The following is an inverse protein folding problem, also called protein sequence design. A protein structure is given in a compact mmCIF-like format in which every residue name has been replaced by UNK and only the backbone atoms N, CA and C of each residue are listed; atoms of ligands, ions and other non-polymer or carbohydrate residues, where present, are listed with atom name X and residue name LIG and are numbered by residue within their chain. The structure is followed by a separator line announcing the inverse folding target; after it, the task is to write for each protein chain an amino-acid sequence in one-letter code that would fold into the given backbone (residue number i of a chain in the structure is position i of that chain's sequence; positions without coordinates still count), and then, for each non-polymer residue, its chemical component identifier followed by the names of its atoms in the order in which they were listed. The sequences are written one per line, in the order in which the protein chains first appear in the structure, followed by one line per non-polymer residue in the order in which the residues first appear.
data_IF_873879532309
#
_entry.id   IF_873879532309
#
_cell.length_a   1.000
_cell.length_b   1.000
_cell.length_c   1.000
_cell.angle_alpha   90.00
_cell.angle_beta   90.00
_cell.angle_gamma   90.00
#
_symmetry.space_group_name_H-M   'P 1'
#
loop_
_entity.id
_entity.type
_entity.pdbx_description
1 polymer ?
#
# COMPACT_ATOMS: atom_id res chain seq x y z
N UNK A 1 -18.75 2.52 1.42
CA UNK A 1 -18.16 2.98 2.98
C UNK A 1 -18.95 2.29 3.51
N UNK A 2 -18.64 1.97 4.99
CA UNK A 2 -19.31 1.72 6.09
C UNK A 2 -19.36 3.21 7.23
N UNK A 3 -20.03 3.11 8.01
CA UNK A 3 -20.33 4.39 8.37
C UNK A 3 -19.07 4.94 9.09
N UNK A 4 -18.39 3.90 10.30
CA UNK A 4 -17.39 4.06 10.98
C UNK A 4 -16.23 4.09 10.18
N UNK A 5 -16.05 3.89 8.94
CA UNK A 5 -14.79 3.69 7.79
C UNK A 5 -14.80 5.61 7.35
N UNK A 6 -15.99 5.91 7.19
CA UNK A 6 -15.98 7.63 6.82
C UNK A 6 -15.87 8.38 7.86
N UNK A 7 -16.27 8.00 9.06
CA UNK A 7 -15.41 8.64 10.31
C UNK A 7 -14.13 9.11 10.64
N UNK A 8 -13.63 7.31 10.38
CA UNK A 8 -12.45 7.55 10.76
C UNK A 8 -11.32 7.96 9.36
N UNK A 9 -12.01 8.41 8.20
CA UNK A 9 -11.67 9.32 7.36
C UNK A 9 -11.03 11.05 7.45
N UNK A 10 -12.29 10.86 8.06
CA UNK A 10 -12.58 12.37 8.62
C UNK A 10 -11.84 12.80 9.94
N UNK A 11 -11.75 12.20 10.98
CA UNK A 11 -10.72 11.97 11.55
C UNK A 11 -9.68 12.37 11.05
N UNK A 12 -8.85 11.59 10.26
CA UNK A 12 -7.58 11.35 9.87
C UNK A 12 -7.20 12.77 9.10
N UNK A 13 -8.30 13.15 8.56
CA UNK A 13 -8.47 15.12 7.58
C UNK A 13 -7.83 15.57 8.60
N UNK A 14 -8.82 15.49 9.83
CA UNK A 14 -8.98 16.55 10.75
C UNK A 14 -7.30 16.62 11.75
N UNK A 15 -7.07 15.69 11.77
CA UNK A 15 -5.64 15.30 12.19
C UNK A 15 -4.39 16.26 11.48
N UNK A 16 -4.19 15.50 10.41
CA UNK A 16 -3.75 16.21 9.34
C UNK A 16 -3.64 17.53 9.01
N UNK A 17 -4.81 18.34 9.22
CA UNK A 17 -4.86 19.66 9.19
C UNK A 17 -4.70 20.34 10.52
N UNK A 18 -4.53 20.00 11.46
CA UNK A 18 -4.88 20.72 12.52
C UNK A 18 -4.04 20.18 13.75
N UNK A 19 -3.96 18.97 13.92
CA UNK A 19 -3.55 18.56 15.03
C UNK A 19 -1.55 17.93 14.78
N UNK A 20 -0.50 17.91 16.05
CA UNK A 20 0.34 17.80 15.77
C UNK A 20 0.91 16.15 16.53
N UNK A 21 1.87 15.41 16.80
CA UNK A 21 2.14 14.95 17.31
C UNK A 21 1.86 14.83 19.10
N UNK A 22 1.58 14.13 19.69
CA UNK A 22 1.14 13.84 21.12
C UNK A 22 -0.10 14.35 21.11
N UNK A 23 -0.56 15.50 20.21
CA UNK A 23 -1.97 16.64 20.83
C UNK A 23 -3.63 15.10 21.20
N UNK A 24 -3.83 15.21 21.78
CA UNK A 24 -4.96 15.08 22.31
C UNK A 24 -5.93 15.02 21.77
N UNK A 25 -6.76 14.04 20.92
CA UNK A 25 -7.91 13.93 20.42
C UNK A 25 -9.70 14.39 21.31
N UNK A 26 -10.34 14.97 20.95
CA UNK A 26 -11.75 14.94 21.71
C UNK A 26 -12.25 13.42 22.33
N UNK A 27 -12.67 13.93 23.52
CA UNK A 27 -13.23 12.70 24.23
C UNK A 27 -14.27 11.48 23.79
N UNK A 28 -14.58 10.71 23.62
CA UNK A 28 -15.19 9.38 22.87
C UNK A 28 -16.88 10.12 23.07
N UNK A 29 -17.13 10.66 24.00
CA UNK A 29 -18.24 11.16 24.33
C UNK A 29 -18.91 12.81 23.16
N UNK A 30 -17.50 13.65 23.02
CA UNK A 30 -17.56 14.55 22.11
C UNK A 30 -17.69 14.15 20.94
N UNK A 31 -17.29 12.85 20.38
CA UNK A 31 -16.96 12.79 18.97
C UNK A 31 -18.89 11.82 18.69
N UNK A 32 -19.05 11.24 19.84
CA UNK A 32 -20.58 10.80 19.56
C UNK A 32 -21.13 11.61 19.04
N UNK A 33 -20.84 13.11 19.83
CA UNK A 33 -21.96 14.12 19.95
C UNK A 33 -21.96 14.88 18.74
N UNK A 34 -20.67 14.66 18.44
CA UNK A 34 -20.19 15.69 16.79
C UNK A 34 -21.05 14.92 15.72
N UNK A 35 -20.15 13.20 15.90
CA UNK A 35 -20.89 12.60 14.78
C UNK A 35 -21.77 11.86 14.60
N UNK A 36 -22.78 12.30 15.42
CA UNK A 36 -24.21 11.96 16.08
C UNK A 36 -24.78 10.19 15.80
N UNK A 37 -23.67 9.10 16.52
CA UNK A 37 -23.53 7.96 16.06
C UNK A 37 -23.26 6.79 17.44
N UNK A 38 -23.14 6.01 17.63
CA UNK A 38 -23.50 5.18 18.74
C UNK A 38 -21.96 5.07 19.32
N UNK A 39 -21.06 4.91 20.55
CA UNK A 39 -20.71 4.55 21.01
C UNK A 39 -19.25 3.78 20.35
N UNK A 40 -20.17 2.70 19.97
CA UNK A 40 -19.37 1.42 18.99
C UNK A 40 -19.12 1.96 17.71
N UNK A 41 -19.97 2.50 17.33
CA UNK A 41 -19.23 3.31 16.17
C UNK A 41 -18.13 4.51 16.02
N UNK A 42 -17.93 4.99 17.34
CA UNK A 42 -16.64 5.93 17.30
C UNK A 42 -15.58 4.68 17.54
N UNK A 43 -15.46 4.23 18.75
CA UNK A 43 -14.62 2.83 18.81
C UNK A 43 -14.30 2.41 17.52
N UNK A 44 -15.10 1.86 16.24
CA UNK A 44 -14.97 1.23 15.63
C UNK A 44 -13.80 2.23 14.79
N UNK A 45 -14.19 3.37 14.15
CA UNK A 45 -13.22 3.99 13.71
C UNK A 45 -11.75 4.65 14.53
N UNK A 46 -12.06 4.53 15.77
CA UNK A 46 -10.89 5.07 16.15
C UNK A 46 -9.61 3.59 16.43
N UNK A 47 -10.24 2.70 16.49
CA UNK A 47 -9.36 1.61 16.04
C UNK A 47 -9.09 1.37 14.68
N UNK A 48 -9.64 1.73 13.80
CA UNK A 48 -9.32 1.99 12.53
C UNK A 48 -8.03 2.68 12.18
N UNK A 49 -8.00 3.84 12.48
CA UNK A 49 -6.80 5.04 12.83
C UNK A 49 -5.86 4.59 13.98
N UNK A 50 -6.05 3.58 14.83
CA UNK A 50 -4.90 2.63 15.64
C UNK A 50 -4.25 1.88 14.92
N UNK A 51 -5.00 1.51 14.12
CA UNK A 51 -4.53 -0.02 13.25
C UNK A 51 -3.84 0.48 12.06
N UNK A 52 -4.24 1.63 11.60
CA UNK A 52 -2.94 2.57 10.71
C UNK A 52 -1.98 3.37 11.23
N UNK A 53 -1.39 3.29 12.55
CA UNK A 53 -0.69 4.11 13.25
C UNK A 53 -0.70 5.47 13.15
N UNK A 54 -2.39 5.91 13.11
CA UNK A 54 -2.31 7.64 12.98
C UNK A 54 -2.55 8.04 14.40
N UNK A 55 -3.22 7.25 15.41
CA UNK A 55 -3.60 7.42 16.55
C UNK A 55 -2.93 6.71 18.06
N UNK A 56 -2.69 6.48 19.10
CA UNK A 56 -2.39 5.77 20.19
C UNK A 56 -3.49 5.92 21.38
N UNK A 57 -3.68 4.55 21.96
CA UNK A 57 -4.48 5.24 23.11
C UNK A 57 -4.37 4.65 23.98
N UNK A 58 -4.37 5.62 25.83
CA UNK A 58 -3.81 5.19 26.20
C UNK A 58 -5.19 5.55 27.23
N UNK A 59 -4.90 4.19 27.99
CA UNK A 59 -5.90 3.97 28.79
C UNK A 59 -5.91 4.51 30.42
N UNK A 60 -7.09 5.63 30.22
CA UNK A 60 -7.52 6.29 31.44
C UNK A 60 -6.92 7.62 31.12
N UNK A 61 -6.38 7.34 30.07
CA UNK A 61 -5.49 9.34 29.82
C UNK A 61 -6.38 9.71 28.18
N UNK A 62 -6.82 8.93 27.40
CA UNK A 62 -7.29 9.18 26.34
C UNK A 62 -6.92 8.99 25.25
N UNK A 63 -7.08 9.01 23.96
CA UNK A 63 -6.61 8.98 22.65
C UNK A 63 -5.19 10.62 21.97
N UNK A 64 -4.46 10.11 21.21
CA UNK A 64 -3.49 11.03 21.23
C UNK A 64 -3.37 10.34 19.69
N UNK A 65 -2.30 11.74 19.04
CA UNK A 65 -1.98 11.57 17.45
C UNK A 65 -0.68 10.90 18.07
N UNK A 66 -0.25 10.39 16.80
CA UNK A 66 0.87 9.49 16.69
C UNK A 66 1.78 10.07 15.77
N UNK A 67 2.74 10.75 16.14
CA UNK A 67 3.64 11.79 14.72
C UNK A 67 3.77 10.61 13.70
N UNK A 68 4.17 11.54 12.42
CA UNK A 68 4.54 10.99 11.37
C UNK A 68 6.18 10.29 11.24
N UNK A 69 6.19 9.46 10.14
CA UNK A 69 7.40 8.70 10.65
C UNK A 69 8.21 10.13 10.21
N UNK A 70 9.17 9.27 9.90
CA UNK A 70 10.77 10.33 9.46
C UNK A 70 10.47 10.86 7.95
N UNK A 71 10.27 11.91 7.09
CA UNK A 71 9.96 12.38 5.95
C UNK A 71 10.83 11.43 4.85
N UNK A 72 11.85 10.86 5.37
CA UNK A 72 12.82 9.96 3.91
C UNK A 72 12.62 8.91 3.94
N UNK A 73 11.96 8.08 5.25
CA UNK A 73 11.30 7.22 5.36
C UNK A 73 10.02 6.65 4.65
N UNK A 74 9.63 5.40 4.16
CA UNK A 74 8.49 4.96 3.19
C UNK A 74 7.96 4.19 4.83
N UNK A 75 6.44 4.34 4.57
CA UNK A 75 5.86 3.22 5.67
C UNK A 75 6.19 1.66 4.88
N UNK A 76 6.38 0.81 5.39
CA UNK A 76 6.39 -0.46 4.72
C UNK A 76 5.01 -1.26 4.50
N UNK A 77 4.39 -1.29 5.47
CA UNK A 77 2.64 -1.46 5.20
C UNK A 77 1.97 -0.55 4.44
N UNK A 78 2.62 0.50 4.00
CA UNK A 78 2.17 1.17 2.86
C UNK A 78 1.91 0.34 1.32
N UNK A 79 0.86 -0.93 1.82
CA UNK A 79 0.35 -1.10 0.76
C UNK A 79 -0.49 -0.20 -0.20
N UNK A 80 -0.26 0.87 0.08
CA UNK A 80 -1.38 2.16 -0.31
C UNK A 80 -0.20 3.50 -0.66
N UNK A 81 1.07 2.69 -1.53
CA UNK A 81 2.02 3.23 -2.54
C UNK A 81 1.11 3.53 -4.03
N UNK A 82 -0.10 2.74 -3.99
CA UNK A 82 -1.06 2.40 -4.94
C UNK A 82 -2.38 2.86 -4.71
N UNK A 83 -2.56 3.06 -3.36
CA UNK A 83 -4.14 3.45 -2.86
C UNK A 83 -4.31 4.85 -2.37
N UNK A 84 -5.16 5.57 -2.30
CA UNK A 84 -6.33 6.95 -2.14
C UNK A 84 -5.79 7.68 -0.94
N UNK A 85 -4.32 7.57 -0.12
CA UNK A 85 -3.71 8.55 0.58
C UNK A 85 -2.73 8.71 -0.18
N UNK A 86 -3.14 10.36 -0.80
CA UNK A 86 -2.82 11.27 -1.45
C UNK A 86 -1.62 11.88 -0.57
N UNK A 87 -1.61 11.63 0.77
CA UNK A 87 -1.02 12.17 1.59
C UNK A 87 0.54 11.33 1.89
N UNK A 88 0.40 10.14 1.71
CA UNK A 88 1.52 9.38 1.58
C UNK A 88 2.53 9.51 0.31
N UNK A 89 1.91 10.17 -0.94
CA UNK A 89 2.24 9.78 -2.27
C UNK A 89 3.51 10.27 -2.51
N UNK A 90 4.60 9.87 -2.30
CA UNK A 90 5.98 11.05 -2.21
C UNK A 90 6.65 10.56 -3.64
N UNK A 91 5.92 10.36 -4.55
CA UNK A 91 6.44 10.19 -5.97
C UNK A 91 5.89 10.76 -6.69
N UNK A 92 6.90 11.62 -7.65
CA UNK A 92 6.47 13.16 -7.98
C UNK A 92 5.60 12.40 -9.32
N UNK A 93 5.99 11.30 -10.12
CA UNK A 93 5.41 10.73 -11.21
C UNK A 93 5.81 9.09 -10.90
N UNK A 94 4.41 8.86 -11.86
CA UNK A 94 4.37 7.14 -11.93
C UNK A 94 4.37 6.87 -13.42
N UNK A 95 5.07 6.23 -14.12
CA UNK A 95 4.54 5.14 -15.67
C UNK A 95 4.77 4.21 -15.55
N UNK A 96 3.73 3.94 -16.55
CA UNK A 96 3.29 2.53 -16.97
C UNK A 96 4.51 2.49 -18.03
N UNK A 97 5.67 1.51 -18.37
CA UNK A 97 6.40 1.23 -19.10
C UNK A 97 5.71 0.14 -19.89
N UNK A 98 5.22 -0.95 -19.08
CA UNK A 98 4.88 -2.19 -20.16
C UNK A 98 3.53 -2.60 -19.94
N UNK A 99 2.34 -3.27 -20.53
CA UNK A 99 1.84 -4.07 -19.87
C UNK A 99 1.26 -5.22 -21.19
N UNK A 100 1.40 -6.66 -20.91
CA UNK A 100 0.82 -7.57 -21.41
C UNK A 100 0.71 -8.84 -20.56
N UNK A 101 0.09 -9.25 -22.13
CA UNK A 101 -0.49 -10.80 -21.18
C UNK A 101 0.75 -12.01 -21.05
N UNK A 102 0.67 -12.52 -20.15
CA UNK A 102 2.46 -13.44 -20.36
C UNK A 102 1.44 -14.59 -19.82
N UNK A 103 2.22 -16.00 -20.03
CA UNK A 103 2.60 -17.25 -19.05
C UNK A 103 3.00 -17.07 -17.68
N UNK A 104 2.48 -17.41 -16.70
CA UNK A 104 2.89 -16.87 -14.91
C UNK A 104 4.23 -17.82 -15.42
N UNK A 105 5.52 -16.78 -14.82
CA UNK A 105 6.80 -17.09 -14.66
C UNK A 105 6.69 -17.95 -13.32
N UNK A 106 7.76 -18.75 -12.96
CA UNK A 106 8.09 -20.06 -11.86
C UNK A 106 7.90 -19.50 -10.78
N UNK A 107 8.44 -17.91 -10.32
CA UNK A 107 8.04 -17.28 -8.94
C UNK A 107 6.54 -16.57 -8.74
N UNK A 108 5.77 -16.82 -9.87
CA UNK A 108 4.79 -16.18 -9.92
C UNK A 108 3.12 -17.47 -9.62
N UNK A 109 3.56 -18.31 -10.30
CA UNK A 109 3.37 -19.29 -10.08
C UNK A 109 3.50 -20.06 -8.85
N UNK A 110 4.11 -20.32 -7.75
CA UNK A 110 4.44 -19.81 -6.78
C UNK A 110 3.85 -19.38 -5.84
N UNK A 111 4.10 -17.79 -6.07
CA UNK A 111 3.16 -16.80 -5.21
C UNK A 111 1.64 -16.89 -5.01
N UNK A 112 0.82 -17.29 -6.69
CA UNK A 112 -0.54 -17.18 -6.43
C UNK A 112 -0.93 -18.87 -6.28
N UNK A 113 0.00 -19.49 -6.56
CA UNK A 113 -0.59 -21.37 -6.31
C UNK A 113 -1.35 -21.30 -7.79
N UNK A 114 -0.80 -21.10 -8.63
CA UNK A 114 -1.30 -21.14 -10.09
C UNK A 114 -1.03 -22.40 -10.72
N UNK A 115 -1.44 -22.99 -11.76
CA UNK A 115 -1.21 -23.98 -12.67
C UNK A 115 -0.13 -23.29 -14.05
N UNK A 116 0.87 -24.86 -14.36
CA UNK A 116 2.35 -24.47 -15.07
C UNK A 116 1.79 -23.60 -16.12
N UNK A 117 0.52 -23.59 -17.03
CA UNK A 117 0.46 -23.05 -18.11
C UNK A 117 -0.71 -21.45 -17.89
N UNK A 118 -0.81 -21.08 -16.48
CA UNK A 118 -1.65 -19.86 -16.21
C UNK A 118 -1.24 -18.86 -16.81
N UNK A 119 -2.90 -17.74 -17.28
CA UNK A 119 -1.95 -16.68 -17.66
C UNK A 119 -1.95 -15.28 -16.73
N UNK A 120 -1.37 -14.57 -16.68
CA UNK A 120 -1.23 -13.81 -15.76
C UNK A 120 -1.28 -12.12 -16.76
N UNK A 121 -1.96 -10.80 -16.35
CA UNK A 121 -1.16 -9.56 -16.68
C UNK A 121 0.08 -9.40 -15.97
N UNK A 122 0.78 -8.91 -16.65
CA UNK A 122 1.91 -8.28 -16.35
C UNK A 122 2.24 -6.76 -16.33
N UNK A 123 2.27 -5.71 -15.30
CA UNK A 123 1.74 -4.59 -15.38
C UNK A 123 3.74 -4.15 -14.99
N UNK A 124 4.52 -3.21 -15.69
CA UNK A 124 5.64 -2.96 -15.07
C UNK A 124 5.61 -1.52 -14.82
N UNK A 125 5.83 -0.81 -14.05
CA UNK A 125 5.86 0.29 -13.22
C UNK A 125 7.24 0.83 -12.83
N UNK A 126 7.33 2.31 -13.57
CA UNK A 126 8.72 3.04 -12.89
C UNK A 126 8.23 4.21 -12.08
N UNK A 127 8.82 4.10 -10.96
CA UNK A 127 8.38 5.73 -10.06
C UNK A 127 9.38 7.06 -9.79
N UNK A 128 9.28 8.19 -9.57
CA UNK A 128 10.05 8.85 -9.58
C UNK A 128 9.91 9.94 -8.66
N UNK A 129 10.97 10.12 -7.68
CA UNK A 129 11.19 11.43 -6.86
C UNK A 129 11.88 12.26 -7.39
N UNK A 130 12.41 13.62 -7.03
CA UNK A 130 12.78 14.63 -7.62
C UNK A 130 13.51 14.53 -8.98
N UNK A 131 12.66 14.05 -10.35
CA UNK A 131 12.79 13.53 -11.21
C UNK A 131 13.79 12.18 -11.60
N UNK A 132 14.35 11.79 -10.29
CA UNK A 132 15.17 10.43 -10.39
C UNK A 132 13.97 8.79 -9.64
N UNK A 133 14.62 7.88 -10.50
CA UNK A 133 14.12 6.26 -10.64
C UNK A 133 14.54 6.76 -9.15
N UNK A 134 13.15 5.75 -8.34
CA UNK A 134 13.72 5.27 -6.95
C UNK A 134 13.43 4.02 -6.93
N UNK A 135 11.80 3.05 -7.35
CA UNK A 135 11.73 2.10 -7.52
C UNK A 135 10.73 2.14 -9.07
N UNK A 136 11.34 0.39 -9.07
CA UNK A 136 10.62 -0.49 -10.38
C UNK A 136 9.74 -1.16 -9.61
N UNK A 137 8.43 -1.82 -10.28
CA UNK A 137 7.77 -2.29 -9.81
C UNK A 137 7.12 -3.44 -11.06
N UNK A 138 6.85 -4.58 -11.03
CA UNK A 138 6.30 -5.58 -11.81
C UNK A 138 5.55 -6.19 -11.00
N UNK A 139 3.55 -6.02 -11.56
CA UNK A 139 2.68 -6.49 -10.62
C UNK A 139 2.25 -7.31 -12.33
N UNK A 140 1.70 -9.10 -11.19
CA UNK A 140 1.29 -9.66 -11.98
C UNK A 140 0.01 -10.53 -11.41
N UNK A 141 -0.84 -10.25 -12.33
CA UNK A 141 -2.57 -10.05 -11.92
C UNK A 141 -2.93 -11.65 -12.40
N UNK A 142 -3.37 -12.31 -11.42
CA UNK A 142 -4.32 -13.62 -12.39
C UNK A 142 -5.67 -13.34 -13.55
N UNK A 143 -5.09 -13.90 -14.18
CA UNK A 143 -6.50 -13.62 -15.31
C UNK A 143 -7.74 -14.40 -15.00
N UNK A 144 -7.21 -15.15 -14.21
CA UNK A 144 -8.66 -16.04 -13.68
C UNK A 144 -9.62 -15.37 -12.74
N UNK A 145 -9.12 -14.17 -12.13
CA UNK A 145 -9.79 -13.37 -11.27
C UNK A 145 -9.81 -11.87 -12.18
N UNK A 146 -8.98 -11.45 -13.03
CA UNK A 146 -9.33 -10.30 -13.69
C UNK A 146 -9.32 -10.50 -14.76
N UNK A 147 -10.35 -11.29 -15.83
CA UNK A 147 -11.12 -11.36 -17.06
C UNK A 147 -10.26 -10.10 -18.36
N UNK A 148 -10.46 -8.86 -17.70
CA UNK A 148 -10.16 -8.11 -18.69
C UNK A 148 -9.10 -7.28 -18.65
N UNK A 149 -8.26 -6.91 -18.48
CA UNK A 149 -7.34 -5.67 -18.35
C UNK A 149 -6.91 -5.27 -19.40
N UNK A 150 -6.68 -4.63 -20.42
CA UNK A 150 -5.97 -3.39 -21.26
C UNK A 150 -5.89 -2.09 -20.80
N UNK A 151 -4.77 -1.43 -22.29
CA UNK A 151 -3.94 -0.56 -21.60
C UNK A 151 -4.97 0.72 -21.61
N UNK A 152 -6.37 0.56 -22.26
CA UNK A 152 -7.52 1.38 -22.26
C UNK A 152 -8.42 1.34 -21.04
N UNK A 153 -8.20 0.62 -20.43
CA UNK A 153 -8.98 0.01 -19.37
C UNK A 153 -7.90 -0.24 -17.92
N UNK A 154 -7.01 0.03 -17.91
CA UNK A 154 -5.73 0.20 -16.76
C UNK A 154 -5.66 1.63 -16.37
N UNK A 155 -6.48 2.28 -16.01
CA UNK A 155 -6.32 3.53 -15.52
C UNK A 155 -5.00 3.79 -14.73
N UNK A 156 -4.23 4.44 -14.38
CA UNK A 156 -3.34 4.74 -13.00
C UNK A 156 -4.54 5.18 -12.16
N UNK A 157 -4.32 4.54 -10.80
CA UNK A 157 -3.50 3.56 -10.70
C UNK A 157 -4.77 2.22 -10.86
N UNK A 158 -3.59 0.61 -11.14
CA UNK A 158 -4.32 -0.40 -11.18
C UNK A 158 -5.19 -0.62 -9.89
N UNK A 159 -4.89 -0.50 -8.93
CA UNK A 159 -6.07 -0.54 -7.55
C UNK A 159 -7.40 -0.07 -7.65
N UNK A 160 -7.71 1.15 -8.15
CA UNK A 160 -8.96 1.71 -8.25
C UNK A 160 -10.00 1.33 -9.59
N UNK A 161 -9.17 0.89 -10.51
CA UNK A 161 -10.17 -0.43 -11.21
C UNK A 161 -10.26 -1.36 -10.76
N UNK A 162 -9.74 -2.49 -9.97
CA UNK A 162 -9.69 -3.68 -9.29
C UNK A 162 -10.73 -3.33 -8.58
N UNK A 163 -10.79 -2.41 -7.12
CA UNK A 163 -11.45 -2.09 -6.49
C UNK A 163 -12.65 -1.76 -7.26
N UNK A 164 -13.15 -0.17 -7.74
CA UNK A 164 -14.14 0.38 -7.58
C UNK A 164 -15.15 -0.24 -9.30
N UNK A 165 -14.46 -0.69 -10.69
CA UNK A 165 -14.89 -1.17 -11.81
C UNK A 165 -14.95 -2.64 -11.35
N UNK A 166 -14.46 -3.30 -10.93
CA UNK A 166 -14.36 -4.84 -10.69
C UNK A 166 -14.85 -5.24 -9.43
N UNK A 167 -14.97 -4.22 -8.51
CA UNK A 167 -15.93 -4.59 -6.96
C UNK A 167 -14.81 -5.89 -6.42
N UNK A 168 -13.53 -6.13 -6.60
CA UNK A 168 -13.50 -7.29 -6.17
C UNK A 168 -12.86 -6.63 -4.62
N UNK A 169 -12.88 -7.66 -3.81
CA UNK A 169 -12.74 -7.25 -2.09
C UNK A 169 -11.38 -7.89 -1.87
N UNK A 170 -10.38 -6.58 -1.87
CA UNK A 170 -9.22 -7.39 -1.14
C UNK A 170 -8.85 -7.78 0.47
N UNK A 171 -8.87 -8.53 0.62
CA UNK A 171 -8.19 -9.30 1.90
C UNK A 171 -7.06 -8.84 2.98
N UNK A 172 -6.15 -9.52 2.78
CA UNK A 172 -4.75 -8.55 3.53
C UNK A 172 -3.47 -9.08 2.41
N UNK A 173 -2.48 -8.51 2.52
CA UNK A 173 -1.30 -8.54 2.00
C UNK A 173 -0.18 -9.52 2.97
N UNK A 174 0.30 -10.48 1.82
CA UNK A 174 1.58 -10.88 2.69
C UNK A 174 2.85 -10.07 2.26
N UNK A 175 3.69 -9.46 3.13
CA UNK A 175 4.87 -8.64 2.61
C UNK A 175 6.52 -9.22 3.03
N UNK A 176 7.06 -9.49 1.88
CA UNK A 176 8.61 -9.63 2.33
C UNK A 176 9.60 -8.82 1.67
N UNK A 177 10.90 -8.97 2.28
CA UNK A 177 11.54 -7.70 2.19
C UNK A 177 13.15 -8.40 2.44
N UNK A 178 13.87 -8.45 1.05
CA UNK A 178 15.38 -8.42 1.31
C UNK A 178 16.17 -7.91 0.42
N UNK A 179 17.16 -8.32 0.77
CA UNK A 179 18.38 -7.22 0.04
C UNK A 179 18.71 -8.61 -1.28
N UNK A 180 19.39 -7.91 -2.26
CA UNK A 180 19.84 -8.48 -3.41
C UNK A 180 19.89 -8.14 -4.09
N UNK A 181 20.87 -8.78 -5.02
CA UNK A 181 21.42 -7.53 -6.42
C UNK A 181 20.94 -7.14 -7.72
N UNK A 182 21.36 -5.78 -8.45
CA UNK A 182 20.16 -5.27 -9.60
C UNK A 182 21.11 -6.51 -10.41
N UNK A 183 20.17 -7.02 -11.50
CA UNK A 183 20.32 -7.08 -12.82
C UNK A 183 21.04 -6.05 -13.68
N UNK A 184 21.47 -6.42 -15.06
CA UNK A 184 21.65 -5.28 -15.84
C UNK A 184 21.00 -4.21 -16.53
N UNK A 185 19.17 -4.58 -16.32
CA UNK A 185 18.26 -3.76 -16.65
C UNK A 185 17.57 -3.06 -15.76
N UNK A 186 17.65 -3.58 -14.50
CA UNK A 186 16.85 -2.76 -13.45
C UNK A 186 18.53 -1.67 -13.30
N UNK A 187 19.41 -1.89 -13.23
CA UNK A 187 20.65 -0.93 -12.59
C UNK A 187 20.88 0.36 -13.81
N UNK A 188 20.15 -0.18 -15.10
CA UNK A 188 20.25 0.79 -16.18
C UNK A 188 19.54 1.94 -15.80
N UNK A 189 18.06 1.32 -15.59
CA UNK A 189 17.10 2.55 -14.97
C UNK A 189 17.50 3.29 -13.90
N UNK A 190 18.34 2.40 -12.83
CA UNK A 190 18.74 3.42 -11.73
C UNK A 190 20.17 4.12 -12.37
N UNK A 191 20.42 4.05 -12.67
CA UNK A 191 22.30 5.15 -13.37
C UNK A 191 23.20 4.24 -12.54
N UNK A 192 22.82 2.85 -12.18
CA UNK A 192 23.86 2.05 -11.20
C UNK A 192 24.71 1.19 -12.07
N UNK A 193 25.38 0.17 -11.53
CA UNK A 193 26.36 -1.03 -12.30
C UNK A 193 24.90 -2.23 -12.00
N UNK A 194 25.24 -3.38 -12.85
CA UNK A 194 24.68 -4.82 -12.44
C UNK A 194 26.04 -5.54 -11.72
N UNK A 195 25.27 -5.63 -10.35
CA UNK A 195 25.21 -6.65 -8.81
C UNK A 195 25.15 -5.26 -7.91
N UNK A 196 25.06 -4.55 -8.03
CA UNK A 196 24.69 -3.04 -7.08
C UNK A 196 23.97 -3.59 -6.06
N UNK A 197 23.87 -2.95 -4.87
CA UNK A 197 22.87 -4.20 -3.59
C UNK A 197 21.42 -3.12 -4.39
N UNK A 198 20.21 -4.21 -3.74
CA UNK A 198 19.09 -3.55 -4.12
C UNK A 198 18.15 -4.08 -2.90
N UNK A 199 17.31 -3.11 -2.32
CA UNK A 199 16.20 -3.64 -1.78
C UNK A 199 15.20 -4.47 -2.55
N UNK A 200 14.29 -5.06 -2.26
CA UNK A 200 13.22 -5.89 -2.98
C UNK A 200 12.11 -6.36 -2.10
N UNK A 201 10.82 -5.28 -2.13
CA UNK A 201 9.94 -5.98 -1.89
C UNK A 201 8.96 -6.41 -2.35
N UNK A 202 8.46 -8.10 -1.93
CA UNK A 202 7.49 -8.84 -2.89
C UNK A 202 6.25 -8.49 -1.92
N UNK A 203 5.20 -8.52 -2.50
CA UNK A 203 3.43 -8.28 -1.92
C UNK A 203 3.12 -9.75 -2.43
N UNK A 204 2.29 -10.71 -2.02
CA UNK A 204 1.28 -11.53 -2.52
C UNK A 204 -0.31 -10.92 -1.81
N UNK A 205 -0.95 -10.16 -2.60
CA UNK A 205 -2.36 -9.92 -2.35
C UNK A 205 -3.43 -10.87 -2.10
N UNK A 206 -3.91 -11.07 -1.42
CA UNK A 206 -5.33 -12.10 -1.06
C UNK A 206 -6.75 -11.56 -1.08
N UNK A 207 -7.50 -11.95 -1.67
CA UNK A 207 -9.01 -12.02 -1.89
C UNK A 207 -9.33 -12.24 0.05
N UNK A 208 -10.51 -11.53 0.39
CA UNK A 208 -11.25 -11.78 1.44
C UNK A 208 -11.52 -13.17 1.75
N UNK A 209 -11.56 -14.09 1.14
CA UNK A 209 -11.48 -15.37 0.89
C UNK A 209 -10.05 -16.16 1.41
N UNK A 210 -9.37 -15.95 0.97
CA UNK A 210 -7.43 -15.68 1.58
C UNK A 210 -7.12 -16.40 0.47
N UNK A 211 -7.87 -16.65 -1.30
CA UNK A 211 -7.18 -16.62 -2.00
C UNK A 211 -6.16 -15.59 -2.93
N UNK A 212 -4.55 -15.91 -3.03
CA UNK A 212 -4.09 -15.31 -3.71
C UNK A 212 -4.13 -14.92 -5.43
N UNK A 213 -4.30 -13.36 -5.49
CA UNK A 213 -4.60 -13.19 -7.14
C UNK A 213 -3.56 -12.24 -7.90
N UNK A 214 -3.20 -11.17 -7.15
CA UNK A 214 -1.62 -10.21 -7.30
C UNK A 214 -0.49 -10.68 -6.34
N UNK A 215 0.55 -10.73 -7.20
CA UNK A 215 1.92 -11.19 -7.07
C UNK A 215 2.47 -9.12 -7.29
N UNK A 216 3.09 -8.45 -6.75
CA UNK A 216 3.88 -7.11 -6.94
C UNK A 216 5.31 -7.71 -6.40
N UNK A 217 6.31 -7.01 -7.45
CA UNK A 217 8.01 -7.54 -7.34
C UNK A 217 7.97 -6.16 -7.20
N UNK A 218 8.56 -5.29 -6.28
CA UNK A 218 8.72 -3.72 -6.45
C UNK A 218 10.81 -3.53 -5.89
N UNK A 219 11.07 -3.00 -6.67
CA UNK A 219 13.31 -3.05 -6.66
C UNK A 219 13.46 -1.69 -6.51
N UNK A 220 14.01 -1.39 -5.80
CA UNK A 220 14.56 0.13 -4.98
C UNK A 220 15.71 0.28 -5.17
N UNK A 221 16.13 1.60 -5.53
CA UNK A 221 17.60 2.02 -5.02
C UNK A 221 17.99 2.38 -3.73
N UNK A 222 19.07 1.51 -3.80
CA UNK A 222 19.93 1.05 -2.01
C UNK A 222 19.82 2.56 -1.40
N UNK A 223 19.96 4.05 -2.16
CA UNK A 223 20.32 4.68 -1.17
C UNK A 223 19.58 5.74 -0.72
N UNK A 224 18.31 4.99 -1.23
CA UNK A 224 16.96 5.59 -1.29
C UNK A 224 15.83 5.01 -0.36
N UNK A 225 15.87 3.69 -0.12
CA UNK A 225 15.19 2.74 0.18
C UNK A 225 15.26 2.45 2.07
N UNK A 226 14.68 3.30 2.07
CA UNK A 226 14.37 3.63 3.58
C UNK A 226 13.40 2.90 3.86
N UNK A 227 13.13 2.28 5.28
CA UNK A 227 11.56 1.84 5.34
C UNK A 227 11.11 2.18 6.94
N UNK A 228 10.15 2.54 7.33
CA UNK A 228 9.91 2.35 8.61
C UNK A 228 8.47 1.71 8.85
N UNK A 229 8.11 0.93 9.74
CA UNK A 229 6.88 0.10 10.35
C UNK A 229 6.67 0.92 11.36
N UNK A 230 5.21 0.99 11.76
CA UNK A 230 3.87 1.93 12.57
C UNK A 230 3.90 0.16 13.02
N UNK A 231 4.22 -0.05 14.90
CA UNK A 231 3.73 -1.51 15.05
C UNK A 231 2.99 -0.56 16.73
N UNK A 232 1.63 -1.65 16.79
CA UNK A 232 1.13 -1.30 17.89
C UNK A 232 1.55 -2.20 18.64
N UNK A 233 1.61 -1.84 20.28
CA UNK A 233 2.19 -2.79 21.04
C UNK A 233 1.09 -3.82 21.75
N UNK A 234 1.49 -5.04 21.29
CA UNK A 234 0.69 -6.21 21.74
C UNK A 234 0.27 -5.65 23.34
N UNK A 235 -1.24 -5.65 23.37
CA UNK A 235 -1.82 -5.33 24.73
C UNK A 235 -1.69 -7.13 25.02
#
# INVERSE_FOLDING_TARGET
MLKYQKIALEIARHITENLQQKDKLPVIETLISHFKVSKSTIIKALKVLEDKGIIYMVRGSGVFVRGEGRKEYYNLLGVNELQEDASDNRYDLLEIMEMKRINALPEVINALGLEKNAKVYSVKYVYYLDKQVTCLEQVFLSQKIISDLNEEIAPKPIWEYIKDVLGIKMGFPDIYVNVDKLNAEEASFFGLNAGDPMLCKEIIYHLVNGQPFCYSKAVYHYKQARFFLKVNSPN
#
